data_IF_393593653216
#
_entry.id   IF_393593653216
#
_cell.length_a   1.000
_cell.length_b   1.000
_cell.length_c   1.000
_cell.angle_alpha   90.00
_cell.angle_beta   90.00
_cell.angle_gamma   90.00
#
_symmetry.space_group_name_H-M   'P 1'
#
loop_
_entity.id
_entity.type
_entity.pdbx_description
1 polymer ?
#
# COMPACT_ATOMS: atom_id res chain seq x y z
N UNK A 1 -12.00 3.74 -24.25
CA UNK A 1 -10.37 3.76 -23.86
C UNK A 1 -9.43 3.03 -24.16
N UNK A 2 -8.11 3.10 -24.22
CA UNK A 2 -7.13 2.35 -24.49
C UNK A 2 -6.83 2.15 -23.41
N UNK A 3 -6.64 0.96 -22.67
CA UNK A 3 -5.95 0.26 -21.14
C UNK A 3 -4.65 1.00 -21.56
N UNK A 4 -4.00 0.38 -22.46
CA UNK A 4 -2.44 0.33 -23.15
C UNK A 4 -2.27 1.52 -23.28
N UNK A 5 -1.78 2.61 -23.42
CA UNK A 5 -1.10 3.81 -24.45
C UNK A 5 -0.05 3.93 -23.99
N UNK A 6 1.04 4.28 -24.77
CA UNK A 6 2.48 4.59 -25.22
C UNK A 6 3.00 5.00 -23.02
N UNK A 7 1.99 6.39 -22.90
CA UNK A 7 2.49 6.46 -21.23
C UNK A 7 3.16 5.21 -20.38
N UNK A 8 1.92 4.59 -20.00
CA UNK A 8 1.87 3.62 -19.75
C UNK A 8 2.93 2.26 -19.51
N UNK A 9 3.42 2.10 -20.77
CA UNK A 9 4.15 1.38 -21.84
C UNK A 9 5.50 1.97 -21.55
N UNK A 10 5.64 3.09 -21.03
CA UNK A 10 6.71 4.43 -20.75
C UNK A 10 7.14 3.96 -19.33
N UNK A 11 5.86 4.23 -18.23
CA UNK A 11 5.56 4.08 -17.13
C UNK A 11 6.13 2.39 -16.33
N UNK A 12 5.84 1.41 -16.85
CA UNK A 12 5.73 0.25 -16.23
C UNK A 12 7.09 0.01 -16.06
N UNK A 13 8.28 -0.17 -16.93
CA UNK A 13 9.73 -0.21 -16.70
C UNK A 13 10.38 0.25 -15.12
N UNK A 14 9.50 2.09 -15.16
CA UNK A 14 10.30 2.82 -14.68
C UNK A 14 9.88 2.36 -13.03
N UNK A 15 8.78 1.75 -12.71
CA UNK A 15 8.06 1.22 -11.37
C UNK A 15 9.31 0.15 -10.80
N UNK A 16 10.59 -0.55 -11.67
CA UNK A 16 11.78 -0.76 -11.11
C UNK A 16 12.48 -0.53 -10.08
N UNK A 17 12.15 1.05 -10.35
CA UNK A 17 13.39 1.75 -9.03
C UNK A 17 12.51 2.01 -7.68
N UNK A 18 10.66 2.13 -7.94
CA UNK A 18 10.30 1.93 -6.09
C UNK A 18 9.98 0.80 -6.13
N UNK A 19 10.34 -0.98 -6.94
CA UNK A 19 9.99 -1.95 -6.06
C UNK A 19 11.40 -2.33 -5.41
N UNK A 20 12.40 -2.16 -6.18
CA UNK A 20 13.81 -2.02 -5.66
C UNK A 20 14.10 -1.23 -4.01
N UNK A 21 13.81 0.19 -4.03
CA UNK A 21 13.29 1.09 -3.05
C UNK A 21 12.30 0.41 -1.63
N UNK A 22 11.34 -0.31 -2.14
CA UNK A 22 10.05 -1.11 -1.47
C UNK A 22 11.22 -2.30 -0.42
N UNK A 23 11.45 -3.31 -1.99
CA UNK A 23 11.85 -4.67 -1.39
C UNK A 23 13.24 -3.91 -0.26
N UNK A 24 14.11 -2.78 -0.86
CA UNK A 24 15.77 -2.50 0.30
C UNK A 24 14.82 -2.22 1.82
N UNK A 25 13.68 -1.63 1.76
CA UNK A 25 13.08 -0.97 2.87
C UNK A 25 11.91 -1.49 3.85
N UNK A 26 11.88 -3.04 3.00
CA UNK A 26 11.05 -4.10 3.85
C UNK A 26 12.30 -4.81 4.76
N UNK A 27 13.90 -5.17 3.77
CA UNK A 27 14.59 -5.75 4.59
C UNK A 27 15.20 -4.80 5.87
N UNK A 28 15.07 -3.69 5.48
CA UNK A 28 15.30 -2.23 6.27
C UNK A 28 14.38 -2.54 7.95
N UNK A 29 13.15 -2.75 7.76
CA UNK A 29 12.37 -2.67 8.37
C UNK A 29 12.54 -4.11 9.30
N UNK A 30 12.72 -5.17 8.64
CA UNK A 30 13.77 -6.91 9.31
C UNK A 30 14.64 -6.44 10.04
N UNK A 31 16.04 -5.82 9.60
CA UNK A 31 17.07 -5.84 10.35
C UNK A 31 17.01 -4.65 11.38
N UNK A 32 15.94 -3.33 11.34
CA UNK A 32 15.85 -2.39 12.36
C UNK A 32 14.80 -3.08 13.62
N UNK A 33 13.95 -4.30 13.39
CA UNK A 33 13.06 -4.17 14.05
C UNK A 33 13.43 -3.66 15.53
N UNK A 34 14.16 -4.15 16.41
CA UNK A 34 14.33 -3.94 17.36
C UNK A 34 14.69 -2.74 17.74
N UNK A 35 15.13 -1.73 16.75
CA UNK A 35 15.49 -0.56 17.25
C UNK A 35 14.10 0.83 16.82
N UNK A 36 13.20 -0.03 15.63
CA UNK A 36 11.66 0.57 15.54
C UNK A 36 10.81 0.22 16.41
N UNK A 37 10.62 -0.33 16.97
CA UNK A 37 9.57 -1.17 18.03
C UNK A 37 9.72 -0.01 18.90
N UNK A 38 10.62 0.32 19.50
CA UNK A 38 9.61 1.51 20.90
C UNK A 38 9.49 2.87 20.22
N UNK A 39 9.35 2.89 18.80
CA UNK A 39 8.51 4.01 17.45
C UNK A 39 7.19 3.91 17.86
N UNK A 40 7.10 2.46 17.24
CA UNK A 40 5.89 2.25 16.37
C UNK A 40 4.80 1.32 17.24
N UNK A 41 5.50 0.58 18.80
CA UNK A 41 4.44 -0.01 19.43
C UNK A 41 3.21 1.22 19.75
N UNK A 42 3.71 2.72 20.37
CA UNK A 42 2.60 3.18 20.60
C UNK A 42 1.79 3.29 19.88
N UNK A 43 1.96 3.60 18.46
CA UNK A 43 1.33 4.19 17.65
C UNK A 43 0.67 3.08 17.09
N UNK A 44 0.63 1.66 17.37
CA UNK A 44 -0.28 0.71 17.10
C UNK A 44 -0.95 0.30 18.14
N UNK A 45 -0.69 0.52 19.21
CA UNK A 45 -1.86 0.53 20.73
C UNK A 45 -2.41 1.85 20.42
N UNK A 46 -2.42 2.74 20.17
CA UNK A 46 -3.30 4.28 19.96
C UNK A 46 -4.46 3.51 18.87
N UNK A 47 -3.85 2.92 17.93
CA UNK A 47 -4.45 2.46 16.83
C UNK A 47 -5.44 1.36 17.51
N UNK A 48 -5.24 0.02 17.96
CA UNK A 48 -6.00 -0.57 18.57
C UNK A 48 -6.60 0.17 19.45
N UNK A 49 -6.78 0.91 20.29
CA UNK A 49 -7.35 1.41 21.61
C UNK A 49 -8.79 2.23 21.00
N UNK A 50 -8.31 2.91 19.46
CA UNK A 50 -9.56 3.30 18.59
C UNK A 50 -10.10 2.22 18.10
N UNK A 51 -9.70 1.27 17.42
CA UNK A 51 -10.59 0.17 16.43
C UNK A 51 -11.21 -0.80 17.33
N UNK A 52 -10.38 -0.99 18.27
CA UNK A 52 -11.02 -2.29 19.35
C UNK A 52 -12.27 -1.94 20.34
N UNK A 53 -12.55 -0.69 20.17
CA UNK A 53 -13.99 0.00 21.05
C UNK A 53 -14.79 0.45 19.81
N UNK A 54 -14.49 -0.38 18.44
CA UNK A 54 -15.74 -0.17 17.20
C UNK A 54 -16.20 -1.73 16.95
N UNK A 55 -17.81 -2.01 17.39
CA UNK A 55 -18.09 -3.38 16.70
C UNK A 55 -17.87 -3.53 15.28
N UNK A 56 -16.80 -4.24 15.06
CA UNK A 56 -16.77 -4.76 13.39
C UNK A 56 -17.83 -5.04 12.98
N UNK A 57 -18.65 -6.28 13.14
CA UNK A 57 -20.05 -6.97 13.29
C UNK A 57 -20.91 -5.79 12.65
N UNK A 58 -21.13 -4.14 12.88
CA UNK A 58 -22.12 -3.41 12.14
C UNK A 58 -20.90 -2.71 10.77
N UNK A 59 -19.42 -2.92 10.57
CA UNK A 59 -19.31 -1.71 9.75
C UNK A 59 -20.17 -2.53 8.43
N UNK A 60 -20.59 -1.29 7.70
CA UNK A 60 -20.92 -2.12 6.09
C UNK A 60 -19.90 -2.09 4.79
N UNK A 61 -19.70 -3.18 4.84
CA UNK A 61 -18.66 -3.12 3.95
C UNK A 61 -18.98 -2.53 2.80
N UNK A 62 -19.54 -2.26 1.77
CA UNK A 62 -19.00 -0.87 1.08
C UNK A 62 -18.51 0.25 1.92
N UNK A 63 -18.69 0.37 2.98
CA UNK A 63 -18.50 1.70 3.51
C UNK A 63 -16.87 1.38 4.32
N UNK A 64 -16.20 -0.16 4.55
CA UNK A 64 -14.70 -0.51 4.33
C UNK A 64 -14.17 -0.54 2.94
N UNK A 65 -14.86 -0.41 1.93
CA UNK A 65 -14.35 -0.62 0.41
C UNK A 65 -14.22 0.70 0.14
N UNK A 66 -15.08 1.60 0.46
CA UNK A 66 -14.70 3.02 0.18
C UNK A 66 -13.76 3.63 0.89
N UNK A 67 -13.13 3.32 2.14
CA UNK A 67 -12.51 3.77 3.13
C UNK A 67 -11.08 3.48 2.69
N UNK A 68 -10.89 2.11 2.59
CA UNK A 68 -9.66 1.61 1.68
C UNK A 68 -9.28 2.43 0.69
N UNK A 69 -10.18 2.16 -0.87
CA UNK A 69 -9.88 2.94 -1.76
C UNK A 69 -9.48 4.25 -1.23
N UNK A 70 -10.23 4.80 -0.94
CA UNK A 70 -9.73 6.63 -0.65
C UNK A 70 -8.38 6.76 0.05
N UNK A 71 -8.37 5.88 0.59
CA UNK A 71 -7.04 6.64 1.39
C UNK A 71 -6.23 5.87 0.24
N UNK A 72 -5.89 4.67 0.17
CA UNK A 72 -4.83 4.50 -1.29
C UNK A 72 -4.79 5.26 -2.61
N UNK A 73 -6.08 5.40 -2.53
CA UNK A 73 -6.32 6.16 -4.12
C UNK A 73 -5.67 8.07 -3.41
N UNK A 74 -5.78 8.58 -2.39
CA UNK A 74 -5.12 9.70 -2.08
C UNK A 74 -3.67 9.43 -2.04
N UNK A 75 -3.28 8.58 -1.72
CA UNK A 75 -2.02 8.52 -1.78
C UNK A 75 -1.33 8.55 -3.14
N UNK A 76 -2.01 7.54 -3.83
CA UNK A 76 -1.74 7.64 -5.62
C UNK A 76 -1.73 8.95 -6.31
N UNK A 77 -2.75 9.71 -5.63
CA UNK A 77 -3.49 10.61 -6.62
C UNK A 77 -2.03 11.99 -5.87
N UNK A 78 -1.40 12.11 -4.61
CA UNK A 78 -0.34 12.51 -4.14
C UNK A 78 0.89 12.30 -4.85
N UNK A 79 0.86 10.80 -5.01
CA UNK A 79 1.95 10.21 -6.05
C UNK A 79 2.49 10.97 -7.48
N UNK A 80 1.37 10.87 -8.02
CA UNK A 80 0.95 11.72 -9.15
C UNK A 80 1.28 13.45 -9.44
N UNK A 81 0.77 14.13 -8.40
CA UNK A 81 0.68 15.25 -8.23
C UNK A 81 2.21 15.53 -7.78
N UNK A 82 3.10 15.06 -6.98
CA UNK A 82 3.89 15.83 -6.25
C UNK A 82 5.68 15.09 -6.87
N UNK A 83 5.40 13.81 -7.43
CA UNK A 83 6.57 13.05 -7.72
C UNK A 83 7.60 13.84 -8.49
N UNK A 84 7.70 15.02 -9.20
CA UNK A 84 8.14 15.65 -10.15
C UNK A 84 8.48 16.72 -9.41
N UNK A 85 7.68 17.33 -8.45
CA UNK A 85 7.68 18.62 -7.71
C UNK A 85 8.55 18.71 -6.92
N UNK A 86 8.52 16.95 -5.69
CA UNK A 86 9.27 17.08 -4.90
C UNK A 86 11.05 15.96 -5.22
N UNK A 87 11.21 15.85 -6.45
CA UNK A 87 12.34 15.21 -7.15
C UNK A 87 12.33 13.75 -6.44
N UNK A 88 11.22 13.29 -6.28
CA UNK A 88 10.54 11.83 -5.75
C UNK A 88 10.60 11.95 -4.40
N UNK A 89 11.26 12.29 -3.46
CA UNK A 89 11.12 12.67 -2.57
C UNK A 89 9.70 12.04 -1.58
N UNK A 90 8.51 12.64 -1.98
CA UNK A 90 7.57 12.08 -1.25
C UNK A 90 7.11 10.53 -1.92
N UNK A 91 7.04 10.71 -2.95
CA UNK A 91 6.71 8.38 -3.55
C UNK A 91 8.01 7.80 -2.67
N UNK A 92 8.74 8.70 -2.93
CA UNK A 92 9.97 7.52 -1.82
C UNK A 92 10.21 7.44 -0.77
N UNK A 93 9.05 8.64 0.18
CA UNK A 93 8.93 8.15 1.76
C UNK A 93 7.66 7.16 1.90
N UNK A 94 6.71 7.39 0.86
CA UNK A 94 5.38 6.35 1.09
C UNK A 94 5.74 4.90 0.91
N UNK A 95 6.84 4.87 -0.58
CA UNK A 95 6.93 3.45 -0.59
C UNK A 95 8.17 2.93 -0.13
N UNK A 96 8.83 3.93 1.24
CA UNK A 96 9.73 3.52 1.88
C UNK A 96 9.13 2.88 3.31
N UNK A 97 8.66 4.16 3.55
CA UNK A 97 7.20 3.67 5.20
C UNK A 97 6.55 2.47 4.75
N UNK A 98 5.65 1.77 3.36
CA UNK A 98 5.24 1.01 3.41
C UNK A 98 6.22 -0.99 2.96
N UNK A 99 7.45 -0.11 2.59
CA UNK A 99 8.18 -1.41 2.63
C UNK A 99 8.86 -1.98 4.10
N UNK A 100 8.92 -0.61 4.95
CA UNK A 100 9.29 -0.69 6.44
C UNK A 100 8.39 -1.46 7.14
N UNK A 101 7.69 -1.06 7.01
CA UNK A 101 6.07 -1.74 7.94
C UNK A 101 5.40 -2.73 7.69
N UNK A 102 5.54 -2.75 6.57
CA UNK A 102 5.34 -4.55 6.02
C UNK A 102 7.06 -5.35 6.65
N UNK A 103 8.47 -5.04 6.66
CA UNK A 103 8.98 -5.88 7.15
C UNK A 103 9.01 -6.11 8.87
N UNK A 104 8.79 -4.86 9.68
CA UNK A 104 8.62 -5.06 10.81
C UNK A 104 7.44 -5.79 11.35
N UNK A 105 6.31 -5.29 10.49
CA UNK A 105 5.15 -6.14 11.50
C UNK A 105 5.11 -7.48 11.01
N UNK A 106 6.05 -8.06 10.08
CA UNK A 106 5.92 -9.61 9.48
C UNK A 106 6.82 -10.05 10.64
N UNK A 107 8.30 -9.87 11.45
CA UNK A 107 8.81 -9.82 12.33
C UNK A 107 8.07 -9.98 13.51
N UNK A 108 7.03 -8.71 13.73
CA UNK A 108 6.29 -9.01 14.68
C UNK A 108 5.37 -9.77 14.89
N UNK A 109 4.90 -10.13 13.87
CA UNK A 109 3.43 -11.23 13.73
C UNK A 109 4.33 -13.00 13.84
N UNK A 110 5.42 -12.95 13.34
CA UNK A 110 6.65 -14.89 13.37
C UNK A 110 6.87 -14.76 14.94
N UNK A 111 7.43 -13.64 15.50
CA UNK A 111 8.32 -13.52 16.80
C UNK A 111 7.31 -13.55 18.09
N UNK A 112 6.13 -12.80 17.50
CA UNK A 112 5.06 -12.50 19.02
C UNK A 112 3.93 -13.24 19.01
N UNK A 113 3.25 -13.15 17.58
CA UNK A 113 2.07 -14.01 17.23
C UNK A 113 2.09 -15.17 16.89
N UNK A 114 3.59 -16.17 16.61
CA UNK A 114 3.01 -17.51 16.56
C UNK A 114 3.32 -17.95 15.00
N UNK A 115 2.45 -16.60 14.17
CA UNK A 115 2.67 -17.01 12.65
C UNK A 115 4.03 -17.79 12.19
N UNK A 116 3.41 -18.66 11.37
CA UNK A 116 4.87 -18.56 9.74
C UNK A 116 4.76 -17.68 9.52
N UNK A 117 6.23 -17.44 8.68
CA UNK A 117 6.20 -16.27 8.01
C UNK A 117 5.15 -16.51 6.61
N UNK A 118 5.24 -17.80 6.20
CA UNK A 118 4.52 -18.48 5.06
C UNK A 118 2.64 -17.80 5.53
N UNK A 119 2.37 -17.94 6.57
CA UNK A 119 1.17 -17.26 6.78
C UNK A 119 1.07 -15.96 6.86
N UNK A 120 2.01 -15.02 7.62
CA UNK A 120 2.15 -13.64 7.04
C UNK A 120 1.70 -13.12 5.72
N UNK A 121 3.11 -13.77 4.83
CA UNK A 121 3.15 -13.14 3.49
C UNK A 121 1.96 -13.90 3.26
N UNK A 122 1.33 -15.02 3.03
CA UNK A 122 -0.15 -15.57 2.22
C UNK A 122 -1.21 -14.22 2.94
N UNK A 123 -1.19 -13.54 4.22
CA UNK A 123 -2.26 -12.50 4.36
C UNK A 123 -2.29 -11.44 3.92
N UNK A 124 -0.96 -11.05 3.28
CA UNK A 124 -0.59 -9.55 3.36
C UNK A 124 -0.69 -9.60 1.91
N UNK A 125 -0.69 -10.89 0.69
CA UNK A 125 -0.06 -10.71 -0.70
C UNK A 125 -1.49 -11.05 -1.37
N UNK A 126 -2.43 -11.09 -1.37
CA UNK A 126 -3.71 -10.71 -1.63
C UNK A 126 -4.41 -9.70 -2.23
N UNK A 127 -4.01 -8.96 -0.93
CA UNK A 127 -4.30 -7.37 -0.93
C UNK A 127 -3.16 -6.30 -1.17
N UNK A 128 -1.85 -6.23 -0.86
CA UNK A 128 -0.80 -5.71 -1.26
C UNK A 128 -0.26 -6.26 -2.57
N UNK A 129 -0.46 -6.99 -3.12
CA UNK A 129 0.10 -6.85 -4.38
C UNK A 129 -0.25 -5.87 -5.58
N UNK A 130 -1.60 -5.64 -5.48
CA UNK A 130 -2.35 -4.94 -6.72
C UNK A 130 -2.54 -3.65 -5.79
N UNK A 131 -2.16 -3.29 -4.69
CA UNK A 131 -2.61 -1.99 -3.71
C UNK A 131 -0.63 -1.44 -4.25
N UNK A 132 -0.12 -2.54 -4.20
CA UNK A 132 1.45 -1.73 -4.52
C UNK A 132 1.51 -1.98 -5.81
N UNK A 133 1.14 -2.45 -6.74
CA UNK A 133 1.41 -2.24 -8.52
C UNK A 133 0.43 -1.05 -8.69
N UNK A 134 -0.24 -0.79 -8.29
CA UNK A 134 -1.04 0.72 -8.40
C UNK A 134 -0.07 2.16 -7.63
N UNK A 135 -0.10 1.36 -6.94
CA UNK A 135 0.60 2.42 -5.98
C UNK A 135 2.25 2.85 -6.65
N UNK A 136 3.27 1.56 -6.89
CA UNK A 136 4.32 2.14 -7.93
C UNK A 136 4.04 2.31 -9.32
N UNK A 137 3.09 2.08 -9.89
CA UNK A 137 2.39 2.57 -11.52
C UNK A 137 2.35 4.18 -11.03
N UNK A 138 1.73 4.78 -10.27
CA UNK A 138 1.15 5.72 -9.96
C UNK A 138 2.39 6.94 -9.86
N UNK A 139 3.66 6.19 -9.00
CA UNK A 139 4.59 6.78 -8.82
C UNK A 139 5.75 7.19 -9.79
N UNK A 140 5.49 5.89 -10.88
CA UNK A 140 6.35 5.73 -12.02
C UNK A 140 6.05 7.03 -13.06
N UNK A 141 4.08 7.45 -12.71
CA UNK A 141 3.41 7.98 -14.14
C UNK A 141 3.51 9.27 -13.56
N UNK A 142 3.57 9.47 -12.01
CA UNK A 142 3.72 10.99 -12.08
C UNK A 142 5.64 11.55 -11.51
N UNK A 143 6.24 10.77 -12.11
CA UNK A 143 7.77 11.15 -12.51
C UNK A 143 7.33 11.09 -13.93
N UNK A 144 6.92 10.99 -14.71
CA UNK A 144 6.84 10.76 -16.01
C UNK A 144 6.77 12.06 -17.02
N UNK A 145 7.41 12.20 -17.75
CA UNK A 145 7.44 13.70 -18.52
C UNK A 145 6.33 14.26 -19.35
N UNK A 146 5.43 13.75 -19.00
CA UNK A 146 3.88 14.08 -19.72
C UNK A 146 3.21 15.67 -18.96
N UNK A 147 2.21 15.94 -19.50
CA UNK A 147 1.29 17.06 -19.24
C UNK A 147 0.38 16.66 -17.96
N UNK A 148 -0.24 16.99 -16.87
CA UNK A 148 -0.03 17.02 -16.00
C UNK A 148 -1.97 15.88 -16.52
N UNK A 149 -2.61 16.77 -17.25
CA UNK A 149 -3.77 15.95 -18.05
C UNK A 149 -3.96 15.10 -18.50
N UNK A 150 -2.62 14.50 -19.05
CA UNK A 150 -2.55 13.25 -19.88
C UNK A 150 -2.13 12.31 -18.36
N UNK A 151 -1.03 12.61 -17.61
CA UNK A 151 -0.96 11.64 -16.36
C UNK A 151 -2.11 11.17 -15.89
N UNK A 152 -3.27 11.98 -15.64
CA UNK A 152 -4.76 11.45 -15.14
C UNK A 152 -6.05 10.58 -16.02
N UNK A 153 -5.51 11.35 -17.35
CA UNK A 153 -6.02 10.92 -18.62
C UNK A 153 -5.69 9.01 -18.69
N UNK A 154 -4.39 8.96 -18.16
CA UNK A 154 -4.04 7.87 -18.54
C UNK A 154 -3.88 6.93 -17.38
N UNK A 155 -4.49 7.54 -15.97
CA UNK A 155 -3.54 6.63 -14.79
C UNK A 155 -4.69 6.01 -13.99
N UNK A 156 -5.62 5.49 -15.71
CA UNK A 156 -6.88 4.45 -14.94
C UNK A 156 -6.68 3.48 -14.54
N UNK A 157 -5.89 2.20 -14.63
CA UNK A 157 -4.88 1.25 -14.38
C UNK A 157 -4.62 1.75 -13.18
N UNK A 158 -3.95 2.20 -12.25
CA UNK A 158 -3.72 2.66 -10.88
C UNK A 158 -5.12 2.65 -10.51
N UNK A 159 -5.93 3.43 -10.92
CA UNK A 159 -7.23 3.69 -9.92
C UNK A 159 -8.16 2.05 -10.23
N UNK A 160 -8.02 1.26 -11.14
CA UNK A 160 -8.68 -0.26 -11.29
C UNK A 160 -7.72 -1.02 -10.35
N UNK A 161 -6.29 -0.87 -10.08
CA UNK A 161 -5.86 -1.46 -9.15
C UNK A 161 -6.04 -1.69 -7.56
N UNK A 162 -6.13 -0.45 -7.23
CA UNK A 162 -6.57 0.57 -5.82
C UNK A 162 -7.88 -0.19 -5.83
N UNK A 163 -8.99 0.04 -6.60
CA UNK A 163 -10.20 -0.59 -6.33
C UNK A 163 -10.26 -1.71 -6.20
N UNK A 164 -9.94 -2.86 -6.91
CA UNK A 164 -9.22 -3.95 -7.02
C UNK A 164 -8.84 -4.84 -5.45
N UNK A 165 -7.97 -3.88 -5.15
CA UNK A 165 -7.44 -4.19 -4.08
C UNK A 165 -8.41 -3.91 -2.50
N UNK A 166 -9.24 -3.06 -2.66
CA UNK A 166 -9.83 -2.37 -1.79
C UNK A 166 -11.02 -3.66 -1.43
N UNK A 167 -11.45 -3.59 -2.96
CA UNK A 167 -12.60 -5.51 -2.93
C UNK A 167 -12.35 -6.61 -2.39
N UNK A 168 -10.71 -7.14 -2.35
CA UNK A 168 -10.30 -8.18 -2.22
C UNK A 168 -9.92 -8.14 -0.78
N UNK A 169 -9.60 -6.86 -0.20
CA UNK A 169 -9.11 -6.75 1.54
C UNK A 169 -10.42 -6.71 2.15
N UNK A 170 -11.45 -5.84 1.94
CA UNK A 170 -12.60 -5.76 2.50
C UNK A 170 -13.66 -7.05 2.30
N UNK A 171 -13.11 -8.00 1.67
CA UNK A 171 -13.25 -9.28 1.46
C UNK A 171 -13.13 -10.39 2.31
N UNK A 172 -11.68 -10.38 2.28
CA UNK A 172 -10.96 -11.34 3.15
C UNK A 172 -10.79 -10.46 4.47
N UNK A 173 -10.89 -9.37 4.64
CA UNK A 173 -11.27 -9.07 6.09
C UNK A 173 -12.05 -9.50 6.67
N UNK A 174 -13.18 -9.62 6.13
CA UNK A 174 -15.07 -9.79 6.50
C UNK A 174 -14.77 -11.23 7.01
N UNK A 175 -14.29 -11.89 5.73
CA UNK A 175 -13.81 -13.71 6.18
C UNK A 175 -12.93 -13.87 7.31
N UNK A 176 -12.42 -13.09 7.64
CA UNK A 176 -11.36 -13.35 9.07
C UNK A 176 -11.80 -13.09 10.01
N UNK A 177 -12.46 -11.86 9.98
CA UNK A 177 -13.49 -11.34 11.32
C UNK A 177 -14.69 -12.55 11.73
N UNK A 178 -15.45 -13.56 10.29
CA UNK A 178 -16.60 -14.02 10.77
C UNK A 178 -15.92 -15.46 10.83
N UNK A 179 -14.95 -15.75 11.09
CA UNK A 179 -14.14 -16.65 11.84
C UNK A 179 -13.91 -16.75 13.76
N UNK A 180 -13.92 -15.87 14.12
CA UNK A 180 -13.48 -15.42 15.20
C UNK A 180 -14.81 -14.34 15.59
#
# INVERSE_FOLDING_TARGET
MKLFNPMIMDSLPRMKIWIGLFIASIVAGVVAYDTITPLLTPLFEITYAIVGNISFKEINKIVTILAIFAKNALIALLCILTARLTFGIYPGLIVALNGLLIGYVGVMLVSGGGLTALQVFGGIAPDGVLELFGIFLACAIGFAKYPMKEKFRYSALVWIALFGAAVIEATITVMVVAMY
#
